data_IF_133907973336
#
_entry.id   IF_133907973336
#
_cell.length_a   1.000
_cell.length_b   1.000
_cell.length_c   1.000
_cell.angle_alpha   90.00
_cell.angle_beta   90.00
_cell.angle_gamma   90.00
#
_symmetry.space_group_name_H-M   'P 1'
#
loop_
_entity.id
_entity.type
_entity.pdbx_description
1 polymer ?
#
# COMPACT_ATOMS: atom_id res chain seq x y z
N UNK A 1 62.44 23.27 -2.51
CA UNK A 1 61.93 22.03 -2.14
C UNK A 1 60.37 21.80 -2.18
N UNK A 2 59.89 20.77 -2.82
CA UNK A 2 58.17 20.38 -2.93
C UNK A 2 58.44 18.80 -2.71
N UNK A 3 57.56 18.36 -2.15
CA UNK A 3 57.68 16.93 -2.11
C UNK A 3 56.34 16.11 -2.58
N UNK A 4 55.78 15.77 -3.65
CA UNK A 4 54.76 15.10 -4.36
C UNK A 4 54.17 13.69 -3.57
N UNK A 5 53.09 13.91 -2.86
CA UNK A 5 52.77 12.51 -2.59
C UNK A 5 51.53 11.62 -2.67
N UNK A 6 50.89 11.69 -4.19
CA UNK A 6 49.29 11.35 -4.02
C UNK A 6 49.89 9.95 -2.88
N UNK A 7 48.33 9.18 -2.69
CA UNK A 7 48.65 8.23 -2.10
C UNK A 7 47.00 7.21 -2.32
N UNK A 8 47.15 6.29 -3.22
CA UNK A 8 45.51 5.20 -3.47
C UNK A 8 45.25 4.84 -1.84
N UNK A 9 43.91 4.17 -1.86
CA UNK A 9 42.91 3.37 -1.58
C UNK A 9 43.96 2.23 -1.10
N UNK A 10 43.91 1.99 0.06
CA UNK A 10 44.64 0.40 0.62
C UNK A 10 44.09 0.07 2.00
N UNK A 11 44.70 -1.03 1.99
CA UNK A 11 44.08 -1.39 3.56
C UNK A 11 44.63 -1.52 4.92
N UNK A 12 44.17 -1.27 6.18
CA UNK A 12 44.07 -2.12 7.24
C UNK A 12 45.69 -2.40 8.16
N UNK A 13 46.19 -1.08 8.24
CA UNK A 13 47.18 -0.74 8.91
C UNK A 13 47.75 0.56 9.22
N UNK A 14 46.64 1.82 9.18
CA UNK A 14 47.34 3.00 8.69
C UNK A 14 47.90 3.37 10.13
N UNK A 15 49.00 4.16 10.21
CA UNK A 15 49.25 5.12 11.41
C UNK A 15 48.08 6.00 11.53
N UNK A 16 48.77 7.21 12.30
CA UNK A 16 47.35 8.21 12.37
C UNK A 16 47.30 8.98 11.16
N UNK A 17 46.23 9.70 10.62
CA UNK A 17 45.79 9.93 9.37
C UNK A 17 46.20 11.47 9.14
N UNK A 18 46.51 12.07 7.74
CA UNK A 18 47.27 13.01 7.81
C UNK A 18 46.19 14.55 9.11
N UNK A 19 44.97 14.30 9.20
CA UNK A 19 43.62 14.87 9.75
C UNK A 19 44.41 14.72 11.08
N UNK A 20 44.24 13.46 12.06
CA UNK A 20 44.58 12.89 13.21
C UNK A 20 46.21 14.08 13.52
N UNK A 21 47.02 13.75 12.76
CA UNK A 21 48.53 14.16 12.66
C UNK A 21 47.93 15.90 12.99
N UNK A 22 47.52 16.57 11.96
CA UNK A 22 46.92 17.59 12.42
C UNK A 22 46.36 18.41 13.87
N UNK A 23 45.59 17.23 13.87
CA UNK A 23 44.77 17.80 15.38
C UNK A 23 45.23 17.57 15.99
N UNK A 24 46.51 16.65 16.40
CA UNK A 24 47.34 16.33 17.06
C UNK A 24 48.43 17.66 17.63
N UNK A 25 48.39 18.13 16.31
CA UNK A 25 49.72 19.45 16.05
C UNK A 25 48.65 20.55 16.68
N UNK A 26 47.76 20.91 16.56
CA UNK A 26 46.52 21.80 16.95
C UNK A 26 46.52 21.69 18.47
N UNK A 27 46.11 20.76 18.67
CA UNK A 27 45.66 20.14 20.11
C UNK A 27 46.55 20.46 21.31
N UNK A 28 48.07 20.10 20.72
CA UNK A 28 49.33 20.34 21.43
C UNK A 28 49.93 21.91 21.21
N UNK A 29 49.69 22.94 20.44
CA UNK A 29 49.36 23.85 20.27
C UNK A 29 48.39 24.95 21.05
N UNK A 30 47.13 24.25 21.43
CA UNK A 30 46.55 24.74 22.25
C UNK A 30 46.98 24.01 23.97
N UNK A 31 48.39 23.17 23.97
CA UNK A 31 48.40 22.45 25.30
C UNK A 31 47.54 21.58 26.00
N UNK A 32 46.79 21.23 25.12
CA UNK A 32 45.60 19.93 25.53
C UNK A 32 45.88 18.79 24.61
N UNK A 33 45.26 17.53 25.58
CA UNK A 33 44.93 16.25 24.65
C UNK A 33 43.54 16.19 23.99
N UNK A 34 42.99 15.42 23.30
CA UNK A 34 42.28 14.95 23.13
C UNK A 34 41.12 14.81 24.24
N UNK A 35 41.31 14.34 25.36
CA UNK A 35 40.60 13.75 25.94
C UNK A 35 40.36 14.28 27.20
N UNK A 36 41.00 16.26 27.20
CA UNK A 36 41.02 17.50 28.20
C UNK A 36 40.09 18.41 27.59
N UNK A 37 39.71 17.91 26.06
CA UNK A 37 38.37 19.17 25.17
C UNK A 37 37.14 18.43 25.90
N UNK A 38 36.12 19.33 26.03
CA UNK A 38 34.58 19.34 25.84
C UNK A 38 34.49 18.32 24.02
N UNK A 39 33.68 17.44 24.07
CA UNK A 39 33.25 17.58 22.72
C UNK A 39 33.12 18.42 21.91
N UNK A 40 32.16 19.29 21.98
CA UNK A 40 32.01 20.83 20.76
C UNK A 40 33.09 21.37 20.62
N UNK A 41 34.66 21.55 21.17
CA UNK A 41 35.94 21.96 21.61
C UNK A 41 36.68 20.93 20.33
N UNK A 42 36.38 19.90 21.01
CA UNK A 42 37.16 19.29 20.15
C UNK A 42 36.81 18.95 18.45
N UNK A 43 35.27 19.13 18.32
CA UNK A 43 34.51 18.78 17.06
C UNK A 43 34.89 19.74 16.75
N UNK A 44 35.13 21.06 17.22
CA UNK A 44 35.47 22.75 16.62
C UNK A 44 36.93 22.29 15.78
N UNK A 45 37.85 21.84 16.65
CA UNK A 45 39.37 21.64 15.81
C UNK A 45 39.13 20.45 14.83
N UNK A 46 38.40 20.02 14.88
CA UNK A 46 38.08 18.75 14.03
C UNK A 46 38.04 19.05 12.44
N UNK A 47 36.47 19.85 12.49
CA UNK A 47 35.82 20.57 11.35
C UNK A 47 36.53 21.42 10.82
N UNK A 48 37.47 22.23 11.72
CA UNK A 48 38.27 23.38 10.99
C UNK A 48 39.44 23.14 10.25
N UNK A 49 39.72 21.29 10.65
CA UNK A 49 40.81 21.09 10.42
C UNK A 49 40.51 20.20 8.84
N UNK A 50 39.38 19.78 8.92
CA UNK A 50 38.54 19.45 7.60
C UNK A 50 38.70 20.10 6.14
N UNK A 51 37.80 21.80 6.94
CA UNK A 51 37.88 22.59 6.27
C UNK A 51 39.10 23.25 5.50
N UNK A 52 40.37 22.90 6.23
CA UNK A 52 41.58 23.26 5.57
C UNK A 52 42.26 22.50 4.72
N UNK A 53 41.66 20.52 5.25
CA UNK A 53 42.32 19.97 4.14
C UNK A 53 42.02 20.28 2.16
N UNK A 54 40.20 20.33 3.15
CA UNK A 54 39.50 20.51 1.58
C UNK A 54 39.89 21.39 0.73
N UNK A 55 40.46 22.60 1.11
CA UNK A 55 41.10 23.79 0.71
C UNK A 55 42.53 23.50 0.24
N UNK A 56 43.06 22.26 0.01
CA UNK A 56 43.90 21.68 -0.81
C UNK A 56 45.75 22.39 -0.48
N UNK A 57 45.19 23.32 0.74
CA UNK A 57 47.12 23.68 0.97
C UNK A 57 46.45 24.21 2.88
N UNK A 58 47.63 23.39 3.64
CA UNK A 58 47.36 23.70 5.35
C UNK A 58 49.11 24.52 5.48
N UNK A 59 49.05 25.75 5.47
CA UNK A 59 49.96 26.31 6.03
C UNK A 59 50.30 26.44 7.28
N UNK A 60 51.55 26.58 7.92
CA UNK A 60 51.58 26.99 9.12
C UNK A 60 50.58 28.36 10.08
N UNK A 61 50.10 29.13 9.08
CA UNK A 61 49.66 30.60 9.62
C UNK A 61 48.24 30.12 9.60
N UNK A 62 47.66 29.27 8.74
CA UNK A 62 46.32 28.93 9.00
C UNK A 62 46.12 27.74 10.42
N UNK A 63 46.89 26.75 10.57
CA UNK A 63 47.45 26.61 12.06
C UNK A 63 47.45 27.46 12.88
N UNK A 64 47.90 28.79 13.03
CA UNK A 64 47.89 29.65 14.08
C UNK A 64 46.45 30.25 14.38
N UNK A 65 46.16 30.52 13.24
CA UNK A 65 44.63 31.54 12.54
C UNK A 65 43.85 30.28 13.15
N UNK A 66 43.68 29.11 13.56
CA UNK A 66 43.21 28.16 13.45
C UNK A 66 43.08 28.05 15.48
N UNK A 67 44.42 27.86 16.41
CA UNK A 67 44.21 28.08 17.54
C UNK A 67 43.82 29.68 17.98
N UNK A 68 44.17 30.53 16.97
CA UNK A 68 43.76 32.20 17.92
C UNK A 68 41.72 32.21 18.15
N UNK A 69 41.32 31.69 16.57
CA UNK A 69 39.84 31.14 16.49
C UNK A 69 39.42 30.53 17.71
N UNK A 70 40.06 29.22 17.97
CA UNK A 70 39.88 28.54 19.24
C UNK A 70 39.64 28.63 20.31
N UNK A 71 40.51 30.02 21.26
CA UNK A 71 40.21 30.56 22.13
C UNK A 71 39.77 31.62 22.02
N UNK A 72 39.21 31.98 20.60
CA UNK A 72 38.31 33.53 20.71
C UNK A 72 36.33 32.90 20.92
N UNK A 73 36.23 31.73 20.46
CA UNK A 73 35.07 31.05 20.46
C UNK A 73 35.07 30.22 21.77
N UNK A 74 36.26 29.92 22.26
CA UNK A 74 36.51 29.06 23.71
C UNK A 74 37.24 29.97 24.54
N UNK A 75 37.18 31.20 25.11
CA UNK A 75 37.70 32.03 26.09
C UNK A 75 38.06 31.16 27.17
N UNK A 76 36.96 30.37 28.26
CA UNK A 76 36.97 29.86 29.13
C UNK A 76 37.79 28.62 29.37
N UNK A 77 38.86 27.77 28.23
CA UNK A 77 39.55 27.46 28.17
C UNK A 77 40.96 27.51 28.92
N UNK A 78 40.97 28.98 28.73
CA UNK A 78 42.25 29.60 29.11
C UNK A 78 43.64 29.46 27.95
N UNK A 79 43.56 31.02 27.61
CA UNK A 79 45.15 30.46 26.39
C UNK A 79 45.88 30.01 27.46
N UNK A 80 47.30 29.42 26.77
CA UNK A 80 48.16 28.34 27.37
C UNK A 80 49.30 29.29 28.28
N UNK A 81 49.44 29.52 29.42
CA UNK A 81 49.91 30.32 30.14
C UNK A 81 51.57 30.26 29.78
N UNK A 82 52.08 31.44 29.05
CA UNK A 82 53.19 31.43 28.10
C UNK A 82 54.57 30.99 28.56
N UNK A 83 54.69 29.90 28.09
CA UNK A 83 55.87 28.36 28.32
C UNK A 83 56.66 29.04 27.86
N UNK A 84 58.00 28.67 28.83
CA UNK A 84 58.99 29.66 28.82
C UNK A 84 60.00 29.66 28.02
N UNK A 85 60.67 30.55 27.50
CA UNK A 85 61.16 30.59 25.90
C UNK A 85 62.39 30.35 26.21
N UNK A 86 62.71 28.75 25.40
CA UNK A 86 64.02 28.34 25.29
C UNK A 86 65.08 29.23 24.88
N UNK A 87 66.30 29.25 24.84
CA UNK A 87 67.50 30.26 24.58
C UNK A 87 67.95 29.62 23.56
N UNK A 88 67.72 29.62 22.35
CA UNK A 88 68.08 29.02 21.19
C UNK A 88 68.09 30.03 19.88
N UNK A 89 69.30 30.35 19.95
CA UNK A 89 69.89 30.91 18.92
C UNK A 89 69.13 31.83 17.30
N UNK A 90 69.57 33.01 16.95
CA UNK A 90 69.75 33.42 15.72
C UNK A 90 69.04 33.45 14.55
N UNK A 91 68.33 34.64 14.58
CA UNK A 91 67.57 35.60 13.30
C UNK A 91 67.76 37.12 13.47
N UNK A 92 68.77 37.29 13.24
CA UNK A 92 69.03 38.80 12.83
C UNK A 92 68.88 38.94 11.27
N UNK A 93 67.21 39.56 10.90
CA UNK A 93 66.96 40.38 9.92
C UNK A 93 66.35 41.22 10.06
N UNK A 94 66.23 42.75 9.32
CA UNK A 94 66.00 43.93 9.68
C UNK A 94 66.89 44.90 10.22
N UNK A 95 67.08 45.76 8.70
CA UNK A 95 68.29 46.72 9.14
C UNK A 95 67.52 47.91 9.66
N UNK A 96 68.27 48.33 10.63
CA UNK A 96 68.03 49.50 11.51
C UNK A 96 67.57 50.96 10.13
N UNK A 97 67.01 52.22 10.37
CA UNK A 97 66.76 52.90 9.58
C UNK A 97 68.10 53.78 9.23
N UNK A 98 67.67 54.58 7.91
CA UNK A 98 69.13 55.30 7.52
C UNK A 98 69.44 56.62 8.76
N UNK A 99 70.92 56.40 8.37
CA UNK A 99 71.32 57.57 9.47
C UNK A 99 71.16 58.90 8.86
N UNK A 100 70.27 59.37 9.59
CA UNK A 100 70.50 61.28 9.33
C UNK A 100 71.78 61.80 10.13
N UNK A 101 72.78 62.79 9.48
CA UNK A 101 74.02 63.19 9.82
C UNK A 101 74.04 64.15 11.14
N UNK A 102 74.84 63.30 11.98
CA UNK A 102 75.36 64.68 12.61
C UNK A 102 76.71 65.26 12.70
N UNK A 103 77.00 66.57 12.14
CA UNK A 103 78.17 67.28 11.87
C UNK A 103 78.83 67.22 12.95
N UNK A 104 80.06 66.12 13.26
CA UNK A 104 80.99 66.68 14.38
C UNK A 104 82.24 67.12 13.55
N UNK A 105 82.83 68.10 13.60
CA UNK A 105 84.16 68.97 13.10
C UNK A 105 84.94 68.29 13.93
N UNK A 106 85.59 67.29 12.98
CA UNK A 106 87.19 67.03 14.10
C UNK A 106 88.04 67.92 13.15
N UNK A 107 88.55 69.25 13.65
CA UNK A 107 89.40 69.63 13.43
C UNK A 107 90.44 68.96 13.43
N UNK A 108 91.48 68.61 12.21
CA UNK A 108 92.46 68.21 12.92
C UNK A 108 93.64 69.22 12.72
N UNK A 109 94.86 68.63 12.94
CA UNK A 109 95.75 70.00 14.08
C UNK A 109 96.35 70.23 12.90
N UNK A 110 96.70 71.41 13.03
CA UNK A 110 97.32 72.10 11.97
C UNK A 110 99.11 71.47 11.72
N UNK A 111 99.55 70.95 10.74
CA UNK A 111 100.71 70.56 10.68
C UNK A 111 102.09 71.31 11.26
N UNK A 112 102.74 70.53 12.33
CA UNK A 112 104.05 70.86 12.74
C UNK A 112 104.75 72.15 12.47
N UNK A 113 104.92 73.34 12.46
CA UNK A 113 105.62 73.81 11.36
C UNK A 113 107.26 73.41 12.11
N UNK A 114 108.31 72.88 10.38
CA UNK A 114 109.39 72.27 10.74
C UNK A 114 110.57 73.80 11.18
N UNK A 115 111.52 73.97 12.07
CA UNK A 115 111.93 75.02 12.16
C UNK A 115 112.68 74.78 10.70
N UNK A 116 112.51 76.01 10.41
CA UNK A 116 113.17 76.98 9.32
C UNK A 116 114.81 76.96 9.80
N UNK A 117 115.23 75.83 9.07
CA UNK A 117 117.00 75.81 9.43
C UNK A 117 117.78 76.91 8.91
N UNK A 118 118.39 78.03 10.04
CA UNK A 118 118.41 79.52 9.77
C UNK A 118 119.62 79.33 8.83
N UNK A 119 118.57 80.80 7.86
CA UNK A 119 119.33 81.30 6.89
C UNK A 119 120.92 81.72 7.05
N UNK A 120 121.62 81.03 6.27
CA UNK A 120 123.32 81.08 6.66
C UNK A 120 123.43 81.94 5.68
N UNK A 121 123.62 83.28 6.62
CA UNK A 121 123.67 84.48 5.93
C UNK A 121 125.00 84.27 5.11
N UNK A 122 125.39 83.76 4.07
CA UNK A 122 126.13 84.18 2.77
C UNK A 122 127.05 85.41 2.65
N UNK A 123 127.51 85.81 3.43
CA UNK A 123 128.14 86.64 4.01
C UNK A 123 129.61 86.69 2.87
N UNK A 124 129.47 86.80 1.40
CA UNK A 124 130.39 86.79 0.78
C UNK A 124 130.81 88.30 0.60
N UNK A 125 131.48 88.50 2.02
CA UNK A 125 132.48 90.01 1.84
C UNK A 125 133.58 88.98 0.64
N UNK A 126 133.77 90.02 -0.51
CA UNK A 126 134.27 90.16 -1.83
C UNK A 126 135.89 89.91 -0.78
N UNK A 127 136.83 88.61 -0.94
CA UNK A 127 137.62 88.37 0.06
C UNK A 127 138.97 89.20 -0.46
N UNK A 128 139.94 90.21 -0.79
CA UNK A 128 140.93 90.68 -0.90
C UNK A 128 140.95 90.49 -2.42
N UNK A 129 139.90 91.49 -3.08
CA UNK A 129 140.91 92.44 -4.22
C UNK A 129 142.16 92.51 -3.92
N UNK A 130 142.99 92.28 -3.55
CA UNK A 130 144.36 93.18 -3.36
C UNK A 130 144.89 94.01 -3.88
N UNK A 131 145.06 94.84 -3.11
CA UNK A 131 146.01 96.23 -3.89
C UNK A 131 147.48 96.27 -4.31
N UNK A 132 147.32 95.28 -5.39
CA UNK A 132 148.78 95.54 -6.51
C UNK A 132 149.09 96.67 -6.78
N UNK A 133 150.60 96.69 -7.03
CA UNK A 133 151.06 97.89 -7.43
C UNK A 133 150.46 98.50 -8.72
N UNK A 134 150.49 99.86 -8.68
CA UNK A 134 149.94 100.47 -9.98
C UNK A 134 150.68 100.39 -11.17
N UNK A 135 151.90 99.80 -10.89
CA UNK A 135 152.96 99.30 -12.05
C UNK A 135 152.88 98.37 -12.82
N UNK A 136 152.22 97.33 -12.14
CA UNK A 136 152.28 95.35 -12.81
C UNK A 136 150.28 95.34 -13.08
N UNK A 137 149.84 96.19 -12.85
CA UNK A 137 148.59 95.96 -13.35
C UNK A 137 148.69 96.22 -15.12
N UNK A 138 149.62 96.43 -15.95
CA UNK A 138 149.37 96.96 -17.04
C UNK A 138 149.80 95.76 -17.63
N UNK A 139 150.68 94.49 -16.42
CA UNK A 139 151.41 93.14 -17.38
C UNK A 139 150.57 92.48 -18.26
N UNK A 140 150.93 91.87 -19.07
CA UNK A 140 149.93 90.99 -20.09
C UNK A 140 150.06 89.68 -18.94
N UNK A 141 150.55 89.03 -18.17
CA UNK A 141 150.55 88.25 -17.38
C UNK A 141 149.01 88.53 -16.39
N UNK A 142 148.86 89.97 -16.19
CA UNK A 142 147.95 90.72 -14.83
C UNK A 142 146.79 89.94 -15.90
N UNK A 143 146.44 90.98 -17.06
CA UNK A 143 145.27 90.97 -18.48
C UNK A 143 144.94 89.27 -18.65
N UNK A 144 145.74 88.36 -18.52
CA UNK A 144 145.88 87.10 -18.49
C UNK A 144 144.76 86.22 -18.01
N UNK A 145 144.88 86.60 -16.54
CA UNK A 145 144.64 86.35 -15.32
C UNK A 145 143.50 86.80 -15.20
N UNK A 146 142.99 87.82 -15.65
CA UNK A 146 141.69 88.78 -15.89
C UNK A 146 140.52 88.17 -16.82
N UNK A 147 141.19 87.66 -17.77
CA UNK A 147 140.85 87.25 -18.95
C UNK A 147 140.12 85.56 -18.81
N UNK A 148 141.22 84.85 -18.01
CA UNK A 148 140.78 83.30 -17.62
C UNK A 148 139.45 83.50 -16.47
N UNK A 149 139.77 84.67 -15.70
CA UNK A 149 139.02 84.41 -13.91
C UNK A 149 137.38 84.91 -15.36
N UNK A 150 137.55 85.76 -15.91
CA UNK A 150 135.68 86.07 -16.94
C UNK A 150 135.82 85.06 -17.36
N UNK A 151 136.63 84.13 -18.01
CA UNK A 151 136.02 83.04 -18.89
C UNK A 151 135.48 82.07 -18.18
N UNK A 152 135.85 81.63 -16.79
CA UNK A 152 135.69 80.91 -15.97
C UNK A 152 134.65 81.77 -15.23
N UNK A 153 134.18 82.68 -15.21
CA UNK A 153 132.81 83.23 -14.23
C UNK A 153 132.01 82.60 -15.73
N UNK A 154 132.30 83.44 -16.94
CA UNK A 154 131.15 82.85 -17.98
C UNK A 154 131.15 81.46 -18.26
N UNK A 155 131.73 80.44 -18.55
CA UNK A 155 131.54 79.09 -18.08
C UNK A 155 130.63 78.66 -16.91
N UNK A 156 130.75 79.25 -15.90
CA UNK A 156 129.59 79.00 -14.54
C UNK A 156 129.01 79.58 -14.53
N UNK A 157 128.61 80.48 -15.39
CA UNK A 157 126.91 81.29 -16.03
C UNK A 157 126.87 80.11 -16.51
N UNK A 158 127.02 80.09 -17.70
CA UNK A 158 126.86 79.16 -18.30
C UNK A 158 126.43 77.88 -18.27
N UNK A 159 127.13 77.00 -17.03
CA UNK A 159 126.61 75.97 -16.77
C UNK A 159 125.54 76.14 -15.70
N UNK A 160 125.22 76.95 -15.06
CA UNK A 160 123.79 77.84 -14.09
C UNK A 160 122.91 77.50 -15.47
N UNK A 161 123.21 78.21 -16.02
CA UNK A 161 121.66 78.58 -17.09
C UNK A 161 121.38 77.40 -17.26
N UNK A 162 122.25 76.97 -18.55
CA UNK A 162 122.14 75.33 -18.83
C UNK A 162 121.03 74.20 -17.64
N UNK A 163 121.72 74.51 -16.48
CA UNK A 163 121.34 73.11 -15.18
C UNK A 163 119.82 73.90 -14.84
N UNK A 164 119.57 75.73 -15.03
CA UNK A 164 118.37 76.37 -14.89
C UNK A 164 117.46 75.61 -15.81
N UNK A 165 117.96 75.55 -17.51
CA UNK A 165 116.97 75.24 -18.73
C UNK A 165 116.70 74.15 -18.26
N UNK A 166 117.19 73.08 -17.65
CA UNK A 166 117.32 71.17 -17.70
C UNK A 166 116.33 71.13 -16.55
N UNK A 167 116.14 72.29 -15.71
CA UNK A 167 115.36 71.91 -14.50
C UNK A 167 113.70 72.78 -14.75
N UNK A 168 113.78 73.60 -15.49
CA UNK A 168 112.67 73.79 -16.73
C UNK A 168 111.96 72.70 -17.34
N UNK A 169 112.35 72.27 -18.29
CA UNK A 169 112.43 71.02 -19.06
C UNK A 169 112.04 70.05 -18.32
N UNK A 170 112.76 69.48 -17.19
CA UNK A 170 112.24 68.87 -16.58
C UNK A 170 110.79 69.15 -15.43
N UNK A 171 110.21 70.50 -15.39
CA UNK A 171 109.65 70.81 -14.83
C UNK A 171 108.22 70.61 -15.75
N UNK A 172 108.58 71.47 -16.58
CA UNK A 172 107.33 71.35 -18.09
C UNK A 172 106.87 69.66 -18.24
N UNK A 173 107.78 68.71 -18.11
CA UNK A 173 107.42 67.37 -18.51
C UNK A 173 106.66 67.11 -17.61
N UNK A 174 107.09 67.46 -16.18
CA UNK A 174 106.21 66.58 -14.66
C UNK A 174 104.85 67.53 -14.96
N UNK A 175 104.92 68.66 -15.45
CA UNK A 175 103.48 69.38 -15.82
C UNK A 175 102.80 68.64 -16.70
N UNK A 176 103.39 68.09 -17.92
CA UNK A 176 102.65 67.40 -19.08
C UNK A 176 102.04 66.27 -18.21
N UNK A 177 103.04 65.53 -18.05
CA UNK A 177 102.17 64.14 -17.05
C UNK A 177 101.41 64.61 -16.04
N UNK A 178 101.14 65.20 -15.28
CA UNK A 178 99.81 65.98 -14.11
C UNK A 178 98.99 66.16 -15.42
N UNK A 179 98.86 66.87 -16.06
CA UNK A 179 97.95 67.13 -17.21
C UNK A 179 97.46 66.01 -17.72
N UNK A 180 97.84 64.89 -18.38
CA UNK A 180 97.47 63.56 -18.96
C UNK A 180 96.79 62.60 -17.76
N UNK A 181 97.63 63.10 -16.85
CA UNK A 181 97.10 62.04 -15.24
C UNK A 181 95.43 62.79 -14.74
N UNK A 182 95.35 64.07 -15.41
CA UNK A 182 93.93 64.69 -15.30
C UNK A 182 93.10 64.39 -15.71
N UNK A 183 93.52 64.45 -17.06
CA UNK A 183 92.37 64.12 -18.77
C UNK A 183 92.19 62.99 -18.41
N UNK A 184 92.74 61.40 -18.23
CA UNK A 184 92.43 60.52 -18.46
C UNK A 184 92.01 60.42 -16.64
N UNK A 185 91.78 61.29 -15.82
CA UNK A 185 91.03 60.80 -14.83
C UNK A 185 89.66 61.04 -14.71
N UNK A 186 89.41 62.51 -15.65
CA UNK A 186 88.25 63.29 -15.95
C UNK A 186 87.56 62.03 -17.24
N UNK A 187 88.33 61.67 -18.44
CA UNK A 187 87.70 60.62 -19.39
C UNK A 187 87.00 59.56 -18.41
N UNK A 188 87.70 58.73 -16.90
CA UNK A 188 87.22 57.97 -16.80
C UNK A 188 86.26 57.94 -15.58
N UNK A 189 86.32 59.42 -15.34
CA UNK A 189 85.05 59.65 -14.52
C UNK A 189 83.61 60.08 -15.52
N UNK A 190 83.50 60.08 -16.97
CA UNK A 190 82.80 60.45 -18.11
C UNK A 190 82.08 59.10 -17.93
N UNK A 191 83.15 57.94 -18.20
CA UNK A 191 83.02 56.90 -18.46
C UNK A 191 82.16 56.11 -17.49
N UNK A 192 82.53 56.53 -16.33
CA UNK A 192 81.88 55.73 -15.15
C UNK A 192 80.05 56.33 -14.98
N UNK A 193 79.83 58.07 -15.29
CA UNK A 193 78.41 58.12 -15.26
C UNK A 193 77.89 57.68 -16.58
N UNK A 194 78.26 57.50 -17.81
CA UNK A 194 77.72 56.65 -18.98
C UNK A 194 77.27 55.35 -18.39
N UNK A 195 78.01 54.49 -17.62
CA UNK A 195 78.10 53.22 -17.29
C UNK A 195 76.92 53.27 -15.99
N UNK A 196 77.02 54.17 -15.26
CA UNK A 196 75.89 54.19 -14.14
C UNK A 196 74.39 54.35 -14.60
N UNK A 197 74.39 55.52 -15.77
CA UNK A 197 73.43 55.64 -16.26
C UNK A 197 72.60 54.59 -16.82
N UNK A 198 73.41 54.13 -17.87
CA UNK A 198 73.26 52.80 -18.22
C UNK A 198 72.83 51.83 -17.78
N UNK A 199 72.99 51.34 -16.52
CA UNK A 199 72.80 50.56 -15.54
C UNK A 199 71.67 51.11 -14.79
N UNK A 200 71.17 52.27 -14.52
CA UNK A 200 69.89 52.36 -14.25
C UNK A 200 68.76 52.74 -15.44
N UNK A 201 69.09 52.96 -16.38
CA UNK A 201 68.54 52.54 -17.42
C UNK A 201 68.04 51.29 -17.93
N UNK A 202 68.42 50.27 -17.96
CA UNK A 202 68.59 48.76 -17.68
C UNK A 202 67.36 48.25 -16.63
N UNK A 203 67.88 48.44 -15.42
CA UNK A 203 67.26 48.02 -14.20
C UNK A 203 65.14 49.05 -13.81
N UNK A 204 65.53 50.14 -14.47
CA UNK A 204 64.62 50.72 -14.95
C UNK A 204 63.50 49.75 -15.80
N UNK A 205 64.29 49.48 -17.09
CA UNK A 205 63.35 48.84 -18.06
C UNK A 205 62.34 47.31 -17.26
N UNK A 206 63.73 46.31 -16.81
CA UNK A 206 63.37 45.28 -15.93
C UNK A 206 62.47 45.40 -15.13
N UNK A 207 62.55 46.91 -13.97
CA UNK A 207 61.00 47.02 -12.88
C UNK A 207 59.86 47.65 -14.06
N UNK A 208 59.82 48.03 -15.00
CA UNK A 208 58.76 48.18 -15.71
C UNK A 208 58.55 46.94 -16.65
N UNK A 209 59.07 46.33 -17.25
CA UNK A 209 58.43 44.78 -17.82
C UNK A 209 57.99 43.54 -16.10
N UNK A 210 58.52 43.68 -15.40
CA UNK A 210 58.58 42.92 -14.11
C UNK A 210 56.72 43.98 -13.57
N UNK A 211 56.41 45.23 -13.96
CA UNK A 211 55.44 45.32 -13.45
C UNK A 211 53.95 45.29 -14.49
N UNK A 212 55.22 45.10 -16.10
CA UNK A 212 54.28 45.01 -16.96
C UNK A 212 52.85 42.87 -16.86
N UNK A 213 54.30 42.30 -16.50
CA UNK A 213 54.20 40.78 -16.11
C UNK A 213 53.15 40.50 -14.85
N UNK A 214 53.03 41.39 -14.00
CA UNK A 214 52.27 41.56 -12.19
C UNK A 214 50.97 41.60 -12.82
N UNK A 215 51.18 43.25 -13.93
CA UNK A 215 49.47 43.32 -14.31
C UNK A 215 48.86 42.23 -14.94
N UNK A 216 49.81 41.47 -16.21
CA UNK A 216 49.19 40.63 -16.72
C UNK A 216 48.64 39.27 -16.19
N UNK A 217 49.68 39.34 -14.69
CA UNK A 217 48.96 37.44 -14.12
C UNK A 217 47.95 38.11 -13.26
N UNK A 218 47.44 39.17 -12.87
CA UNK A 218 46.49 40.27 -12.27
C UNK A 218 45.45 39.86 -13.55
N UNK A 219 45.18 40.40 -15.21
CA UNK A 219 44.31 40.77 -15.77
C UNK A 219 44.07 38.90 -16.29
N UNK A 220 44.82 38.07 -15.63
CA UNK A 220 44.40 36.39 -16.10
C UNK A 220 43.80 35.67 -15.12
N UNK A 221 44.17 36.58 -14.00
CA UNK A 221 43.30 35.83 -12.10
C UNK A 221 42.38 36.70 -12.33
N UNK A 222 42.32 37.31 -13.07
CA UNK A 222 40.55 38.09 -12.85
C UNK A 222 39.83 37.36 -13.93
N UNK A 223 40.40 36.83 -15.37
CA UNK A 223 39.52 36.61 -16.65
C UNK A 223 39.53 35.52 -15.56
N UNK A 224 39.79 34.12 -15.34
CA UNK A 224 39.56 32.94 -14.92
C UNK A 224 38.63 32.62 -13.41
N UNK A 225 38.69 33.95 -12.39
CA UNK A 225 37.77 33.93 -11.40
C UNK A 225 36.63 34.61 -12.10
N UNK A 226 36.16 34.98 -13.18
CA UNK A 226 35.01 35.75 -13.59
C UNK A 226 34.29 34.18 -14.52
N UNK A 227 35.38 33.63 -15.12
CA UNK A 227 35.15 32.11 -15.85
C UNK A 227 34.29 30.91 -14.42
N UNK A 228 34.95 31.04 -13.57
CA UNK A 228 34.58 30.04 -12.84
C UNK A 228 33.45 30.46 -11.91
N UNK A 229 32.96 32.11 -11.69
CA UNK A 229 31.84 32.82 -11.00
C UNK A 229 30.67 32.43 -12.13
N UNK A 230 31.39 32.66 -13.56
CA UNK A 230 30.50 31.84 -14.34
C UNK A 230 29.91 30.89 -14.84
N UNK A 231 30.52 29.69 -14.85
CA UNK A 231 30.52 28.27 -14.56
C UNK A 231 29.55 28.00 -13.28
N UNK A 232 30.05 28.34 -11.95
CA UNK A 232 28.83 28.23 -10.99
C UNK A 232 27.71 28.59 -11.14
N UNK A 233 27.56 29.88 -11.70
CA UNK A 233 26.05 30.65 -12.16
C UNK A 233 25.32 29.75 -12.96
N UNK A 234 25.82 28.96 -14.06
CA UNK A 234 25.68 28.35 -15.02
C UNK A 234 24.98 26.82 -14.45
N UNK A 235 25.95 26.59 -13.22
CA UNK A 235 25.87 25.15 -12.45
C UNK A 235 24.21 25.57 -11.86
N UNK A 236 24.00 26.22 -11.09
CA UNK A 236 22.93 26.93 -10.39
C UNK A 236 21.95 27.06 -10.98
N UNK A 237 22.28 27.48 -12.20
CA UNK A 237 20.82 27.80 -12.92
C UNK A 237 20.47 26.33 -13.75
N UNK A 238 21.43 25.55 -14.27
CA UNK A 238 21.06 24.27 -14.75
C UNK A 238 20.69 23.29 -13.09
N UNK A 239 20.56 23.01 -12.04
CA UNK A 239 20.31 22.62 -10.48
C UNK A 239 18.90 23.39 -10.31
N UNK A 240 18.48 24.63 -10.27
CA UNK A 240 17.22 25.26 -10.47
C UNK A 240 16.39 24.74 -11.30
N UNK A 241 16.55 24.84 -12.80
CA UNK A 241 15.42 24.26 -13.98
C UNK A 241 15.68 22.57 -13.82
N UNK A 242 16.35 21.96 -13.00
CA UNK A 242 16.30 20.94 -12.97
C UNK A 242 15.51 20.41 -11.67
N UNK A 243 15.12 21.05 -10.46
CA UNK A 243 14.40 21.10 -9.65
C UNK A 243 13.25 21.44 -9.67
N UNK A 244 12.72 22.56 -10.25
CA UNK A 244 11.80 23.09 -11.18
C UNK A 244 10.98 21.80 -12.05
N UNK A 245 11.52 21.41 -13.04
CA UNK A 245 11.09 20.32 -13.67
C UNK A 245 10.86 19.07 -12.48
N UNK A 246 11.27 18.58 -11.65
CA UNK A 246 10.69 17.21 -11.02
C UNK A 246 10.46 17.67 -9.72
N UNK A 247 9.72 19.05 -9.93
CA UNK A 247 8.65 19.66 -9.02
C UNK A 247 7.28 19.19 -9.97
N UNK A 248 7.82 19.69 -11.38
CA UNK A 248 6.16 19.72 -12.26
C UNK A 248 5.86 18.41 -12.29
N UNK A 249 6.96 17.51 -12.35
CA UNK A 249 6.82 15.80 -12.58
C UNK A 249 5.98 15.28 -11.78
N UNK A 250 6.76 15.89 -10.33
CA UNK A 250 6.10 15.34 -8.81
C UNK A 250 4.78 15.61 -9.02
N UNK A 251 4.41 17.39 -9.31
CA UNK A 251 2.81 17.63 -9.48
C UNK A 251 2.11 16.70 -10.24
N UNK A 252 2.55 16.22 -11.81
CA UNK A 252 1.72 15.62 -12.40
C UNK A 252 1.31 14.16 -12.10
N UNK A 253 2.20 13.66 -11.61
CA UNK A 253 2.11 12.54 -11.21
C UNK A 253 1.36 12.27 -9.82
N UNK A 254 1.13 13.17 -8.82
CA UNK A 254 0.17 13.50 -8.11
C UNK A 254 -0.93 13.84 -8.65
N UNK A 255 -1.52 14.87 -9.19
CA UNK A 255 -2.53 14.79 -10.30
C UNK A 255 -2.98 13.55 -10.64
N UNK A 256 -2.05 12.75 -11.36
CA UNK A 256 -2.20 11.57 -11.99
C UNK A 256 -3.26 10.40 -11.26
N UNK A 257 -2.27 10.46 -9.93
CA UNK A 257 -2.48 9.52 -8.73
C UNK A 257 -3.88 10.28 -7.83
N UNK A 258 -4.57 11.33 -8.07
CA UNK A 258 -5.69 11.77 -7.59
C UNK A 258 -6.94 11.70 -8.58
N UNK A 259 -6.57 11.54 -10.05
CA UNK A 259 -7.19 12.07 -10.80
C UNK A 259 -7.78 10.06 -11.12
N UNK A 260 -6.81 9.39 -11.13
CA UNK A 260 -7.05 7.47 -10.51
C UNK A 260 -7.90 7.43 -9.16
N UNK A 261 -7.54 8.17 -8.38
CA UNK A 261 -8.77 7.65 -7.21
C UNK A 261 -10.22 8.09 -6.90
N UNK A 262 -9.99 9.63 -7.80
CA UNK A 262 -11.55 10.21 -8.32
C UNK A 262 -12.15 9.10 -9.61
N UNK A 263 -11.38 8.94 -9.84
CA UNK A 263 -12.20 7.26 -11.07
C UNK A 263 -12.49 6.03 -10.23
N UNK A 264 -11.80 5.87 -9.06
CA UNK A 264 -11.72 4.44 -8.10
C UNK A 264 -12.84 4.52 -7.83
N UNK A 265 -13.22 5.66 -6.77
CA UNK A 265 -14.07 6.48 -5.85
C UNK A 265 -15.43 6.55 -7.04
N UNK A 266 -15.60 6.57 -7.73
CA UNK A 266 -16.79 6.78 -8.81
C UNK A 266 -16.75 5.65 -9.10
N UNK A 267 -16.12 4.75 -9.74
CA UNK A 267 -16.68 3.20 -10.03
C UNK A 267 -17.24 2.97 -8.80
N UNK A 268 -16.34 2.82 -7.93
CA UNK A 268 -17.34 2.14 -6.40
C UNK A 268 -18.48 3.06 -6.24
N UNK A 269 -18.80 4.08 -6.01
CA UNK A 269 -19.84 4.94 -6.13
C UNK A 269 -21.04 4.30 -6.76
N UNK A 270 -20.53 4.21 -8.70
CA UNK A 270 -21.82 3.08 -9.83
C UNK A 270 -21.94 2.10 -9.34
N UNK A 271 -20.97 1.09 -8.34
CA UNK A 271 -21.36 0.05 -7.94
C UNK A 271 -22.16 -0.56 -6.59
N UNK A 272 -21.94 0.51 -5.78
CA UNK A 272 -23.01 0.87 -4.83
C UNK A 272 -24.36 1.35 -5.23
N UNK A 273 -24.33 2.45 -6.19
CA UNK A 273 -25.99 3.04 -7.44
C UNK A 273 -26.37 1.60 -7.75
N UNK A 274 -25.49 0.36 -8.27
CA UNK A 274 -26.52 -0.73 -9.28
C UNK A 274 -26.58 -1.65 -8.21
N UNK A 275 -25.66 -2.03 -6.98
CA UNK A 275 -26.36 -3.19 -6.07
C UNK A 275 -26.99 -2.33 -5.65
N UNK A 276 -27.39 -0.94 -4.81
CA UNK A 276 -29.14 -0.80 -4.57
C UNK A 276 -30.09 -1.01 -5.47
N UNK A 277 -29.80 -0.28 -6.67
CA UNK A 277 -31.27 -0.48 -7.36
C UNK A 277 -31.21 -1.96 -7.66
N UNK A 278 -30.86 -3.15 -7.80
CA UNK A 278 -30.37 -4.86 -7.32
C UNK A 278 -31.33 -4.97 -6.52
N UNK A 279 -31.09 -4.52 -5.12
CA UNK A 279 -31.53 -4.48 -3.88
C UNK A 279 -33.10 -4.44 -3.74
N UNK A 280 -32.81 -2.36 -4.18
CA UNK A 280 -34.30 -2.59 -4.49
C UNK A 280 -35.66 -3.17 -5.45
N UNK A 281 -35.19 -3.76 -6.76
CA UNK A 281 -35.80 -4.49 -7.58
C UNK A 281 -36.34 -6.06 -6.86
N UNK A 282 -35.44 -6.43 -6.34
CA UNK A 282 -35.55 -7.57 -5.27
C UNK A 282 -36.64 -7.42 -3.96
N UNK A 283 -36.50 -6.35 -3.18
CA UNK A 283 -37.79 -5.70 -2.43
C UNK A 283 -39.20 -6.04 -3.47
N UNK A 284 -39.12 -5.00 -4.45
CA UNK A 284 -40.37 -4.89 -5.27
C UNK A 284 -40.49 -5.99 -6.35
N UNK A 285 -39.85 -7.01 -6.57
CA UNK A 285 -40.33 -8.54 -6.95
C UNK A 285 -40.89 -9.67 -6.12
N UNK A 286 -40.52 -9.74 -4.72
CA UNK A 286 -40.70 -9.97 -3.64
C UNK A 286 -42.28 -9.66 -2.63
N UNK A 287 -41.92 -8.20 -2.92
CA UNK A 287 -43.26 -7.63 -2.57
C UNK A 287 -44.63 -8.14 -3.83
N UNK A 288 -44.30 -8.31 -5.65
CA UNK A 288 -45.60 -8.42 -6.08
C UNK A 288 -45.29 -10.03 -5.76
N UNK A 289 -44.44 -10.75 -5.52
CA UNK A 289 -44.69 -12.62 -5.03
C UNK A 289 -45.33 -12.18 -4.08
N UNK A 290 -45.29 -11.22 -2.69
CA UNK A 290 -46.48 -11.29 -1.79
C UNK A 290 -48.24 -11.21 -2.12
N UNK A 291 -47.76 -10.61 -2.93
CA UNK A 291 -49.31 -9.81 -3.38
C UNK A 291 -49.91 -11.03 -4.09
N UNK A 292 -49.07 -11.95 -5.20
CA UNK A 292 -49.49 -12.87 -6.24
C UNK A 292 -49.92 -14.29 -5.16
N UNK A 293 -49.33 -14.24 -4.16
CA UNK A 293 -49.43 -15.28 -3.10
C UNK A 293 -50.99 -15.08 -2.37
N UNK A 294 -50.83 -13.88 -1.64
CA UNK A 294 -52.18 -13.53 -1.28
C UNK A 294 -53.41 -13.00 -1.71
N UNK A 295 -53.48 -12.97 -3.43
CA UNK A 295 -54.33 -13.43 -4.29
C UNK A 295 -54.72 -14.92 -4.54
N UNK A 296 -53.50 -15.87 -4.46
CA UNK A 296 -53.68 -17.15 -4.52
C UNK A 296 -54.22 -18.08 -3.51
N UNK A 297 -54.15 -17.14 -2.20
CA UNK A 297 -54.72 -17.71 -0.94
C UNK A 297 -55.90 -17.42 -1.14
N UNK A 298 -56.36 -16.45 -1.71
CA UNK A 298 -57.73 -15.63 -1.55
C UNK A 298 -58.95 -16.34 -2.86
N UNK A 299 -58.01 -16.95 -3.39
CA UNK A 299 -58.76 -17.96 -4.98
C UNK A 299 -59.18 -19.51 -4.62
N UNK A 300 -58.10 -19.78 -3.61
CA UNK A 300 -58.72 -21.21 -3.14
C UNK A 300 -59.35 -20.73 -1.81
N UNK A 301 -59.36 -19.96 -1.35
CA UNK A 301 -60.72 -19.73 0.12
C UNK A 301 -61.72 -19.88 -0.67
N UNK A 302 -62.41 -18.62 -2.23
CA UNK A 302 -62.94 -18.68 -2.91
C UNK A 302 -63.45 -20.35 -3.40
N UNK A 303 -62.30 -21.20 -3.64
CA UNK A 303 -62.29 -22.35 -4.29
C UNK A 303 -63.28 -23.00 -3.33
N UNK A 304 -62.72 -23.25 -2.07
CA UNK A 304 -62.85 -23.91 -0.86
C UNK A 304 -64.80 -23.75 -0.52
N UNK A 305 -64.89 -22.44 -0.42
CA UNK A 305 -66.18 -22.17 -0.24
C UNK A 305 -67.24 -21.98 -1.01
N UNK A 306 -67.02 -22.36 -2.41
CA UNK A 306 -67.58 -22.56 -3.65
C UNK A 306 -68.01 -24.12 -3.63
N UNK A 307 -67.10 -25.05 -3.76
CA UNK A 307 -66.91 -26.50 -3.22
C UNK A 307 -67.66 -26.93 -1.54
N UNK A 308 -67.69 -25.92 -0.81
CA UNK A 308 -68.19 -26.33 0.67
C UNK A 308 -69.99 -25.85 0.18
N UNK A 309 -70.07 -24.94 -0.90
CA UNK A 309 -71.45 -24.38 -1.04
C UNK A 309 -72.16 -25.73 -1.93
N UNK A 310 -71.67 -26.49 -3.71
CA UNK A 310 -71.90 -27.29 -3.73
C UNK A 310 -72.07 -28.66 -2.94
N UNK A 311 -71.16 -28.76 -1.95
CA UNK A 311 -71.08 -29.68 -1.32
C UNK A 311 -72.17 -29.92 -0.25
N UNK A 312 -72.69 -28.45 0.29
CA UNK A 312 -73.99 -28.42 0.76
C UNK A 312 -75.14 -28.27 -0.05
N UNK A 313 -75.36 -28.11 -1.39
CA UNK A 313 -76.15 -28.35 -2.44
C UNK A 313 -76.45 -29.68 -2.47
N UNK A 314 -75.43 -30.49 -3.16
CA UNK A 314 -75.41 -32.29 -2.77
C UNK A 314 -76.39 -32.71 -1.92
N UNK A 315 -75.52 -32.43 -0.72
CA UNK A 315 -76.19 -32.63 0.37
C UNK A 315 -77.88 -32.81 0.68
N UNK A 316 -78.15 -31.39 0.03
CA UNK A 316 -79.41 -31.07 0.35
C UNK A 316 -80.44 -31.56 -0.75
N UNK A 317 -79.98 -31.61 -1.99
CA UNK A 317 -80.36 -32.85 -2.76
C UNK A 317 -80.72 -33.90 -2.87
N UNK A 318 -79.76 -34.41 -2.24
CA UNK A 318 -79.66 -35.89 -1.33
C UNK A 318 -80.82 -35.99 -0.38
N UNK A 319 -80.78 -34.87 0.49
CA UNK A 319 -81.83 -35.48 1.27
C UNK A 319 -83.10 -35.36 1.34
N UNK A 320 -82.97 -34.14 -0.01
CA UNK A 320 -84.70 -33.62 -0.54
C UNK A 320 -84.74 -35.58 -1.80
N UNK A 321 -83.99 -35.64 -2.28
CA UNK A 321 -84.03 -36.98 -2.96
C UNK A 321 -84.52 -38.20 -1.93
N UNK A 322 -83.85 -38.37 -1.06
CA UNK A 322 -84.53 -39.15 -0.14
C UNK A 322 -85.49 -39.06 0.81
N UNK A 323 -85.70 -37.91 0.99
CA UNK A 323 -87.40 -37.63 1.52
C UNK A 323 -88.63 -38.18 0.71
N UNK A 324 -88.07 -37.78 -1.05
CA UNK A 324 -89.02 -37.73 -2.15
C UNK A 324 -88.75 -39.46 -2.20
N UNK A 325 -87.74 -40.45 -2.07
CA UNK A 325 -87.68 -41.75 -2.11
C UNK A 325 -88.58 -42.40 -0.96
N UNK A 326 -88.31 -41.41 0.17
CA UNK A 326 -89.36 -42.18 1.52
C UNK A 326 -90.94 -41.55 0.88
N UNK A 327 -91.33 -40.89 0.79
CA UNK A 327 -92.48 -40.50 0.48
C UNK A 327 -93.04 -41.66 -1.29
N UNK A 328 -92.14 -41.50 -1.43
CA UNK A 328 -92.62 -43.06 -2.42
C UNK A 328 -92.42 -44.53 -2.03
N UNK A 329 -91.95 -44.40 -1.06
CA UNK A 329 -92.34 -45.44 -0.45
C UNK A 329 -93.47 -45.41 0.74
N UNK A 330 -93.57 -44.40 1.50
CA UNK A 330 -94.93 -44.19 2.73
C UNK A 330 -95.82 -44.08 1.10
N UNK A 331 -95.99 -44.23 0.38
CA UNK A 331 -97.46 -43.85 -0.54
C UNK A 331 -97.56 -45.36 -1.46
N UNK A 332 -96.47 -45.94 -1.58
CA UNK A 332 -96.19 -47.40 -1.77
C UNK A 332 -96.55 -48.41 -0.70
N UNK A 333 -96.27 -47.92 0.30
CA UNK A 333 -96.85 -48.37 2.06
C UNK A 333 -98.30 -48.63 1.58
N UNK A 334 -98.98 -47.26 1.85
CA UNK A 334 -100.17 -47.02 1.54
C UNK A 334 -101.17 -47.86 0.46
N UNK A 335 -100.74 -47.42 -0.67
CA UNK A 335 -101.02 -48.38 -2.42
C UNK A 335 -101.13 -49.84 -1.80
N UNK A 336 -100.18 -50.53 -0.64
CA UNK A 336 -100.12 -51.89 -0.42
C UNK A 336 -100.75 -51.85 0.47
N UNK A 337 -100.97 -51.18 1.46
CA UNK A 337 -102.28 -51.54 2.77
C UNK A 337 -103.49 -51.28 2.20
N UNK A 338 -103.72 -50.18 1.39
CA UNK A 338 -105.00 -50.10 0.73
C UNK A 338 -105.47 -51.53 -0.80
N UNK A 339 -104.53 -52.15 -0.76
CA UNK A 339 -104.02 -53.25 -1.88
C UNK A 339 -104.39 -54.69 -0.81
N UNK A 340 -104.01 -54.36 0.58
CA UNK A 340 -104.19 -55.52 1.55
C UNK A 340 -105.77 -55.50 1.97
N UNK A 341 -106.43 -54.40 2.39
CA UNK A 341 -108.08 -54.35 2.81
C UNK A 341 -108.95 -54.43 1.82
N UNK A 342 -108.28 -54.45 -0.10
CA UNK A 342 -109.21 -55.27 -0.59
C UNK A 342 -109.26 -56.51 -0.83
N UNK A 343 -108.21 -57.08 -0.55
CA UNK A 343 -108.14 -57.92 -0.75
C UNK A 343 -108.69 -59.45 0.36
N UNK A 344 -108.37 -58.07 1.51
CA UNK A 344 -109.32 -58.68 3.01
C UNK A 344 -110.57 -58.53 2.34
N UNK A 345 -111.36 -57.20 2.27
CA UNK A 345 -112.67 -56.97 1.71
C UNK A 345 -113.34 -58.28 0.67
N UNK A 346 -112.25 -58.80 -0.47
CA UNK A 346 -112.14 -60.06 -0.99
C UNK A 346 -112.77 -61.36 -0.95
N UNK A 347 -111.91 -61.65 0.32
CA UNK A 347 -112.06 -62.73 0.76
C UNK A 347 -112.95 -62.85 1.89
N UNK A 348 -113.58 -61.53 2.62
CA UNK A 348 -114.81 -61.82 3.51
C UNK A 348 -116.01 -61.67 2.70
N UNK A 349 -115.93 -60.80 1.63
CA UNK A 349 -116.84 -61.68 0.83
C UNK A 349 -117.26 -62.39 0.01
N UNK A 350 -115.83 -63.25 -0.31
CA UNK A 350 -116.32 -64.70 -0.34
C UNK A 350 -116.81 -65.79 0.43
N UNK A 351 -116.17 -65.26 1.76
CA UNK A 351 -116.77 -66.30 3.12
C UNK A 351 -118.30 -65.86 3.06
N UNK A 352 -118.72 -64.93 3.11
CA UNK A 352 -120.51 -64.59 3.28
C UNK A 352 -120.36 -64.83 1.61
N UNK A 353 -120.24 -65.27 0.72
CA UNK A 353 -121.30 -66.21 -0.59
C UNK A 353 -120.75 -67.01 -0.28
N UNK A 354 -119.53 -68.23 0.61
CA UNK A 354 -120.00 -69.54 1.17
C UNK A 354 -120.73 -69.53 1.89
N UNK A 355 -120.49 -68.95 2.87
CA UNK A 355 -121.91 -69.20 4.12
C UNK A 355 -123.35 -68.87 3.64
N UNK A 356 -123.31 -68.44 2.71
CA UNK A 356 -125.16 -67.95 1.80
C UNK A 356 -125.28 -69.40 1.33
N UNK A 357 -124.03 -70.08 0.61
CA UNK A 357 -124.64 -71.40 -0.27
C UNK A 357 -124.76 -72.61 0.70
N UNK A 358 -123.92 -72.84 1.55
CA UNK A 358 -124.29 -73.80 2.91
C UNK A 358 -125.61 -73.28 3.76
N UNK A 359 -126.02 -72.33 3.68
CA UNK A 359 -126.89 -72.36 4.20
C UNK A 359 -128.23 -72.47 2.87
N UNK A 360 -128.30 -72.38 1.67
CA UNK A 360 -129.11 -73.02 0.70
C UNK A 360 -128.97 -74.30 1.16
N UNK A 361 -127.93 -75.11 0.95
CA UNK A 361 -127.50 -76.48 0.51
C UNK A 361 -128.31 -77.55 2.31
N UNK A 362 -128.34 -76.69 3.44
CA UNK A 362 -128.64 -77.35 4.15
C UNK A 362 -130.09 -77.04 4.50
N UNK A 363 -131.08 -75.81 3.79
CA UNK A 363 -132.34 -75.74 3.47
C UNK A 363 -132.69 -76.42 2.53
N UNK A 364 -131.85 -77.11 1.61
CA UNK A 364 -132.21 -77.92 0.48
C UNK A 364 -132.47 -79.52 0.97
N UNK A 365 -131.39 -79.98 1.94
CA UNK A 365 -131.47 -81.25 2.56
C UNK A 365 -132.40 -81.27 3.77
N UNK A 366 -132.86 -79.95 4.28
CA UNK A 366 -133.87 -79.89 5.18
C UNK A 366 -135.37 -80.13 4.40
N UNK A 367 -135.42 -79.41 3.32
CA UNK A 367 -136.81 -79.99 2.44
C UNK A 367 -136.86 -81.45 2.18
N UNK A 368 -135.63 -82.03 1.60
CA UNK A 368 -135.45 -83.63 1.43
C UNK A 368 -136.06 -84.60 2.37
N UNK A 369 -135.24 -84.25 4.15
CA UNK A 369 -136.13 -84.98 4.77
C UNK A 369 -137.31 -84.38 5.21
N UNK A 370 -137.96 -83.75 4.98
CA UNK A 370 -139.56 -83.27 5.03
C UNK A 370 -140.32 -84.09 4.80
N UNK A 371 -139.36 -84.02 3.02
CA UNK A 371 -140.58 -84.72 1.79
C UNK A 371 -140.34 -86.58 1.85
N UNK A 372 -139.31 -86.75 2.96
CA UNK A 372 -139.38 -87.68 3.28
C UNK A 372 -140.39 -88.40 4.46
N UNK A 373 -140.30 -87.49 5.27
CA UNK A 373 -141.23 -87.79 6.25
C UNK A 373 -142.25 -87.54 5.92
N UNK A 374 -142.94 -87.50 5.16
CA UNK A 374 -144.41 -87.18 4.66
C UNK A 374 -144.93 -88.07 4.00
N UNK A 375 -144.26 -88.67 3.14
CA UNK A 375 -144.09 -90.03 2.11
C UNK A 375 -144.27 -90.98 3.07
N UNK A 376 -142.87 -91.06 4.26
CA UNK A 376 -143.31 -92.28 5.60
C UNK A 376 -144.69 -92.36 6.13
N UNK A 377 -145.01 -90.95 6.28
CA UNK A 377 -146.21 -90.93 6.84
C UNK A 377 -147.35 -91.01 6.15
N UNK A 378 -147.39 -90.95 4.80
CA UNK A 378 -148.69 -91.41 3.62
C UNK A 378 -148.62 -92.66 3.67
N UNK A 379 -147.19 -93.51 3.80
CA UNK A 379 -147.32 -94.97 3.62
C UNK A 379 -147.65 -95.78 4.30
N UNK A 380 -147.50 -95.25 5.91
CA UNK A 380 -147.95 -95.60 6.95
C UNK A 380 -149.92 -95.46 7.17
N UNK A 381 -150.10 -94.30 7.01
CA UNK A 381 -151.60 -94.50 7.03
C UNK A 381 -152.10 -95.70 5.56
N UNK A 382 -151.61 -95.48 4.33
CA UNK A 382 -151.86 -96.28 3.61
C UNK A 382 -152.04 -98.25 4.05
N UNK A 383 -150.71 -98.31 5.03
CA UNK A 383 -150.58 -99.51 5.44
C UNK A 383 -151.81 -99.76 6.63
N UNK A 384 -151.94 -98.77 7.44
CA UNK A 384 -153.13 -99.13 8.53
C UNK A 384 -154.58 -99.11 7.52
N UNK A 385 -154.66 -98.70 6.48
CA UNK A 385 -156.21 -98.91 5.86
C UNK A 385 -156.29 -100.50 5.19
N UNK A 386 -154.95 -100.76 4.50
CA UNK A 386 -155.26 -102.27 4.03
C UNK A 386 -154.90 -103.35 5.14
N UNK A 387 -154.39 -102.93 5.88
CA UNK A 387 -154.27 -103.90 7.39
C UNK A 387 -155.62 -104.28 8.15
N UNK A 388 -157.04 -103.44 8.04
CA UNK A 388 -158.47 -103.33 8.01
C UNK A 388 -159.06 -104.27 7.10
N UNK A 389 -158.49 -103.77 5.43
CA UNK A 389 -158.93 -104.84 4.35
C UNK A 389 -158.75 -106.43 4.58
N UNK A 390 -157.69 -106.59 4.89
CA UNK A 390 -157.23 -107.89 4.88
C UNK A 390 -157.39 -108.92 5.82
N UNK A 391 -158.09 -107.96 7.24
CA UNK A 391 -158.17 -108.59 8.40
C UNK A 391 -159.63 -109.56 8.21
N UNK A 392 -160.06 -108.70 7.23
CA UNK A 392 -162.26 -109.07 6.80
C UNK A 392 -161.95 -110.61 5.79
N UNK A 393 -161.14 -110.63 4.88
CA UNK A 393 -160.68 -111.44 4.09
C UNK A 393 -159.98 -112.78 4.86
N UNK A 394 -159.04 -112.46 5.64
CA UNK A 394 -158.62 -114.05 6.49
C UNK A 394 -159.17 -114.65 7.35
N UNK A 395 -160.71 -114.44 7.63
CA UNK A 395 -161.53 -115.23 8.36
C UNK A 395 -162.66 -116.01 7.51
N UNK A 396 -162.42 -115.97 6.08
CA UNK A 396 -163.33 -116.42 5.28
C UNK A 396 -162.31 -117.71 4.37
N UNK A 397 -161.25 -117.90 4.76
CA UNK A 397 -160.20 -118.71 4.49
C UNK A 397 -159.23 -119.36 5.44
N UNK A 398 -160.36 -119.95 6.01
CA UNK A 398 -159.37 -120.47 7.52
C UNK A 398 -158.59 -121.69 6.94
N UNK A 399 -159.02 -122.87 6.66
CA UNK A 399 -158.45 -124.13 6.77
C UNK A 399 -158.04 -124.78 5.50
N UNK A 400 -157.43 -123.82 4.25
CA UNK A 400 -156.39 -124.14 3.78
C UNK A 400 -154.62 -124.06 3.65
N UNK A 401 -154.37 -125.00 4.20
CA UNK A 401 -152.37 -125.18 3.78
C UNK A 401 -151.28 -124.25 4.28
N UNK A 402 -151.02 -124.47 5.92
CA UNK A 402 -150.14 -125.62 5.97
C UNK A 402 -149.03 -125.74 4.91
N UNK A 403 -148.15 -124.85 4.82
CA UNK A 403 -146.75 -125.32 4.42
C UNK A 403 -145.21 -124.52 5.15
N UNK A 404 -144.43 -124.95 5.59
CA UNK A 404 -142.93 -124.46 5.25
C UNK A 404 -142.46 -122.65 5.33
N UNK A 405 -141.38 -122.87 6.85
CA UNK A 405 -140.10 -122.27 7.04
C UNK A 405 -139.62 -121.27 6.75
N UNK A 406 -139.54 -120.50 7.81
CA UNK A 406 -138.52 -119.60 8.67
C UNK A 406 -137.74 -119.57 7.62
N UNK A 407 -137.11 -118.21 8.33
CA UNK A 407 -135.43 -117.63 9.47
C UNK A 407 -134.95 -117.07 8.47
N UNK A 408 -133.97 -115.60 8.96
CA UNK A 408 -132.84 -115.08 9.34
C UNK A 408 -132.09 -114.03 8.57
N UNK A 409 -131.41 -113.01 8.23
CA UNK A 409 -130.77 -112.24 9.66
C UNK A 409 -129.60 -111.72 8.59
N UNK A 410 -129.07 -109.99 9.52
CA UNK A 410 -128.23 -109.37 9.77
C UNK A 410 -127.60 -108.59 8.44
N UNK A 411 -126.24 -107.94 8.34
CA UNK A 411 -125.74 -107.05 9.26
C UNK A 411 -124.43 -105.70 8.62
N UNK A 412 -124.89 -104.69 9.27
CA UNK A 412 -123.60 -103.72 9.49
C UNK A 412 -122.06 -103.85 8.22
N UNK A 413 -121.49 -102.41 8.45
CA UNK A 413 -119.94 -102.16 8.77
C UNK A 413 -119.86 -100.84 7.75
N UNK A 414 -118.66 -99.61 8.11
CA UNK A 414 -117.26 -99.41 8.34
C UNK A 414 -116.36 -99.12 7.57
N UNK A 415 -115.37 -98.84 7.12
CA UNK A 415 -114.68 -97.42 8.17
C UNK A 415 -113.56 -97.07 7.15
N UNK A 416 -112.22 -96.13 7.52
CA UNK A 416 -112.01 -94.79 8.15
C UNK A 416 -110.76 -94.07 7.61
N UNK A 417 -109.56 -93.45 8.55
CA UNK A 417 -108.38 -92.98 8.38
C UNK A 417 -108.15 -91.53 7.76
N UNK A 418 -107.27 -90.55 7.12
CA UNK A 418 -106.43 -90.18 8.81
C UNK A 418 -105.81 -89.09 8.48
N UNK A 419 -104.63 -88.41 8.79
CA UNK A 419 -103.78 -86.83 9.14
C UNK A 419 -102.27 -86.51 8.71
N UNK A 420 -101.67 -85.43 8.96
CA UNK A 420 -100.68 -85.29 8.88
C UNK A 420 -99.94 -83.95 8.29
N UNK A 421 -98.80 -83.29 8.46
CA UNK A 421 -98.01 -82.25 9.35
C UNK A 421 -96.33 -82.02 9.32
N UNK A 422 -96.08 -80.71 9.77
CA UNK A 422 -94.75 -79.81 10.20
C UNK A 422 -93.69 -80.04 8.89
N UNK A 423 -92.97 -79.48 9.02
CA UNK A 423 -92.23 -78.13 9.84
C UNK A 423 -90.29 -77.70 10.13
N UNK A 424 -90.09 -76.27 9.79
CA UNK A 424 -89.06 -75.72 10.98
C UNK A 424 -86.77 -76.04 10.64
N UNK A 425 -86.86 -74.97 10.24
CA UNK A 425 -85.08 -74.74 10.95
C UNK A 425 -83.99 -74.41 10.13
N UNK A 426 -82.81 -73.64 10.90
CA UNK A 426 -81.92 -72.99 9.84
C UNK A 426 -80.07 -73.65 10.23
N UNK A 427 -79.56 -73.62 10.14
CA UNK A 427 -77.77 -73.04 9.39
C UNK A 427 -76.98 -72.44 9.01
N UNK A 428 -75.31 -72.04 9.53
CA UNK A 428 -74.09 -71.25 9.00
C UNK A 428 -73.65 -71.70 8.02
N UNK A 429 -72.81 -70.87 6.88
CA UNK A 429 -71.30 -71.04 6.74
C UNK A 429 -70.48 -71.19 5.76
N UNK A 430 -70.03 -71.32 4.78
CA UNK A 430 -68.49 -71.46 4.30
C UNK A 430 -68.41 -70.41 2.59
N UNK A 431 -67.83 -69.59 2.82
CA UNK A 431 -66.34 -69.33 1.99
C UNK A 431 -65.99 -67.37 2.66
N UNK A 432 -64.90 -67.29 3.17
CA UNK A 432 -64.38 -66.52 3.44
C UNK A 432 -62.51 -66.00 3.37
N UNK A 433 -62.11 -66.77 3.71
CA UNK A 433 -60.44 -66.66 3.97
C UNK A 433 -59.51 -66.41 3.11
N UNK A 434 -60.22 -66.33 1.64
CA UNK A 434 -59.51 -66.36 0.71
C UNK A 434 -58.49 -65.08 0.02
N UNK A 435 -59.67 -63.78 0.51
CA UNK A 435 -59.20 -62.69 -0.20
C UNK A 435 -58.86 -61.93 1.20
N UNK A 436 -58.26 -62.22 2.20
CA UNK A 436 -57.91 -61.55 3.13
C UNK A 436 -56.38 -61.50 3.35
N UNK A 437 -55.51 -62.44 2.73
CA UNK A 437 -54.02 -62.85 2.50
C UNK A 437 -53.57 -62.05 1.23
N UNK A 438 -54.34 -61.47 0.49
CA UNK A 438 -54.31 -61.19 -0.95
C UNK A 438 -54.12 -59.57 -0.43
N UNK A 439 -54.91 -58.60 0.51
CA UNK A 439 -54.97 -57.47 0.80
C UNK A 439 -53.11 -57.40 1.81
N UNK A 440 -53.05 -58.18 2.72
CA UNK A 440 -51.96 -58.05 3.28
C UNK A 440 -50.71 -58.75 2.83
N UNK A 441 -50.93 -58.54 1.81
CA UNK A 441 -49.53 -58.65 0.82
C UNK A 441 -49.29 -57.56 -0.33
N UNK A 442 -50.56 -57.00 -0.47
CA UNK A 442 -50.49 -55.58 -1.50
C UNK A 442 -49.92 -54.50 -0.38
N UNK A 443 -50.41 -54.33 0.38
CA UNK A 443 -50.23 -53.41 1.64
C UNK A 443 -49.27 -53.28 1.84
N UNK A 444 -48.11 -54.29 2.03
CA UNK A 444 -46.28 -54.68 2.73
C UNK A 444 -45.76 -53.93 1.45
N UNK A 445 -46.25 -54.43 0.18
CA UNK A 445 -44.94 -53.92 -1.25
C UNK A 445 -45.33 -52.34 -1.24
N UNK A 446 -46.25 -52.02 -0.72
CA UNK A 446 -46.50 -50.72 -0.77
C UNK A 446 -46.12 -49.37 0.02
N UNK A 447 -45.84 -50.15 1.45
CA UNK A 447 -45.12 -49.28 2.75
C UNK A 447 -43.42 -49.74 2.39
N UNK A 448 -42.91 -50.55 1.91
CA UNK A 448 -41.88 -51.32 1.26
C UNK A 448 -41.19 -49.86 0.22
N UNK A 449 -42.15 -49.67 -0.99
CA UNK A 449 -41.54 -48.61 -1.52
C UNK A 449 -41.74 -47.35 -1.13
N UNK A 450 -42.76 -46.69 0.21
CA UNK A 450 -42.42 -45.56 0.42
C UNK A 450 -41.07 -45.14 1.17
N UNK A 451 -40.79 -46.45 1.63
CA UNK A 451 -40.07 -46.63 2.98
C UNK A 451 -38.14 -46.36 2.05
N UNK A 452 -38.42 -46.71 0.93
CA UNK A 452 -36.98 -47.06 -0.02
C UNK A 452 -36.94 -45.52 -0.79
N UNK A 453 -38.41 -44.91 -1.39
CA UNK A 453 -38.05 -43.59 -1.46
C UNK A 453 -37.97 -42.01 -0.48
N UNK A 454 -38.09 -43.14 0.81
CA UNK A 454 -37.68 -41.89 1.81
C UNK A 454 -36.10 -41.97 2.07
N UNK A 455 -35.79 -43.04 2.12
CA UNK A 455 -34.31 -43.83 2.10
C UNK A 455 -33.30 -42.44 1.10
N UNK A 456 -33.97 -42.53 -0.61
CA UNK A 456 -33.26 -42.02 -1.57
C UNK A 456 -34.00 -40.68 -1.46
N UNK A 457 -34.88 -39.69 -0.96
CA UNK A 457 -34.88 -38.44 -0.41
C UNK A 457 -33.88 -38.24 0.28
N UNK A 458 -33.43 -38.85 1.22
CA UNK A 458 -32.60 -38.66 2.88
C UNK A 458 -30.99 -38.60 1.96
N UNK A 459 -30.52 -39.84 1.23
CA UNK A 459 -29.35 -39.38 0.62
C UNK A 459 -29.51 -38.47 -0.18
N UNK A 460 -30.24 -37.99 -1.18
CA UNK A 460 -30.12 -37.04 -2.15
C UNK A 460 -29.40 -35.55 -1.37
N UNK A 461 -30.71 -35.65 0.05
CA UNK A 461 -30.32 -33.96 1.21
C UNK A 461 -28.79 -34.16 1.53
N UNK A 462 -28.42 -35.43 2.10
CA UNK A 462 -27.09 -35.73 2.86
C UNK A 462 -26.26 -35.25 1.77
N UNK A 463 -26.05 -35.85 -0.17
CA UNK A 463 -25.41 -35.54 -0.53
C UNK A 463 -25.07 -33.47 -1.20
N UNK A 464 -26.21 -33.49 -1.28
CA UNK A 464 -26.45 -31.20 -1.64
C UNK A 464 -25.72 -31.04 -0.62
N UNK A 465 -26.03 -31.47 1.24
CA UNK A 465 -24.82 -30.74 1.58
C UNK A 465 -23.62 -30.67 2.08
N UNK A 466 -23.43 -32.19 1.71
CA UNK A 466 -21.59 -32.24 1.20
C UNK A 466 -21.26 -31.37 0.28
N UNK A 467 -21.92 -31.58 -0.72
CA UNK A 467 -21.94 -30.54 -2.00
C UNK A 467 -21.34 -29.12 -1.38
N UNK A 468 -22.56 -28.44 -0.77
CA UNK A 468 -22.78 -26.76 -0.55
C UNK A 468 -21.39 -26.76 0.82
N UNK A 469 -21.16 -27.65 1.51
CA UNK A 469 -20.42 -27.53 2.49
C UNK A 469 -18.61 -27.46 1.99
N UNK A 470 -18.65 -28.13 0.53
CA UNK A 470 -17.15 -28.12 -0.40
C UNK A 470 -17.21 -26.50 -1.04
N UNK A 471 -18.19 -26.25 -1.92
CA UNK A 471 -18.20 -24.98 -2.06
C UNK A 471 -18.40 -24.29 -1.48
N UNK A 472 -18.75 -23.94 -0.34
CA UNK A 472 -18.18 -22.83 0.73
C UNK A 472 -17.08 -22.97 1.31
N UNK A 473 -16.17 -23.42 1.02
CA UNK A 473 -15.05 -23.76 1.66
C UNK A 473 -13.75 -23.63 0.24
N UNK A 474 -13.90 -23.60 -0.92
CA UNK A 474 -13.12 -22.77 -2.06
C UNK A 474 -13.53 -21.59 -2.56
N UNK A 475 -14.14 -20.58 -1.90
CA UNK A 475 -14.38 -19.16 -1.78
C UNK A 475 -14.38 -18.71 -0.42
#
# INVERSE_FOLDING_TARGET
FLYFIGFSMGSSKRGPSLRDNLVARVLRKIGRKSDELLPPQLEFVQNNIDVLLLAGSVAERDLADLVHKFYATFPAVGKPAASARRPTHGSNDGPPPARTSPTRSAKSPPPARTPVPPQVANSYRKSAVARTNRMHRDSAWAKHVEEEAKAHEEAKRRERDAAHRKREEQRRILEQQVHAQKEAKLAHQAELREHTQHVIALTQRELEDEKREREEQKRKMMKERAAREAMLSEHLEARRREHERQRDEERRYLEEIQEEERRKKEKELRKRIEARSQFKQYIDENRAFETSKRHREMAQREIELREMADSRRVMTEREERARAEMQRKSLRGEVQGKKQETITELFEKQRIAQEAMERQEAARIARVQQEREQKEAEEEQRRKARKMQLRKEFTSALDEQLAMRHQQKHSQGTSSVDENIFGGSSAFAAKSDALRRQREAEQKAELQRVLEAQIQEKEMRERMDVALKIGSRAM
#
